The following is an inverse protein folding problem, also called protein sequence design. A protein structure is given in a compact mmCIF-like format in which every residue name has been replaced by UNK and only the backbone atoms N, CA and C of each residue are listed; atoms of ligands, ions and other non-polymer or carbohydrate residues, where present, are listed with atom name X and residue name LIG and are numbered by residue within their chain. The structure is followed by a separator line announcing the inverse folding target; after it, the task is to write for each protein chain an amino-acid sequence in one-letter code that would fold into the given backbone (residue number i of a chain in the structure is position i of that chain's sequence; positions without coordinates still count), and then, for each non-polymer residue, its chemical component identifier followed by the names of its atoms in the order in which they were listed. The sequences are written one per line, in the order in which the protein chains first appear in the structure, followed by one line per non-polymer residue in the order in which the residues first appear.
data_IF_361736806340
#
_entry.id   IF_361736806340
#
_cell.length_a   1.000
_cell.length_b   1.000
_cell.length_c   1.000
_cell.angle_alpha   90.00
_cell.angle_beta   90.00
_cell.angle_gamma   90.00
#
_symmetry.space_group_name_H-M   'P 1'
#
loop_
_entity.id
_entity.type
_entity.pdbx_description
1 polymer ?
#
# COMPACT_ATOMS: atom_id res chain seq x y z
N UNK A 1 -74.42 59.58 9.57
CA UNK A 1 -73.27 58.93 9.62
C UNK A 1 -73.75 57.42 9.39
N UNK A 2 -73.03 56.91 7.77
CA UNK A 2 -73.12 55.65 7.11
C UNK A 2 -73.94 54.26 8.35
N UNK A 3 -74.96 53.89 6.95
CA UNK A 3 -75.72 52.49 7.39
C UNK A 3 -74.68 51.84 7.72
N UNK A 4 -75.00 50.16 7.87
CA UNK A 4 -74.75 48.86 7.32
C UNK A 4 -74.85 47.89 8.41
N UNK A 5 -75.84 47.13 8.20
CA UNK A 5 -76.45 45.93 8.04
C UNK A 5 -75.89 44.03 8.37
N UNK A 6 -76.96 43.43 8.98
CA UNK A 6 -76.75 41.97 8.98
C UNK A 6 -76.11 41.18 7.90
N UNK A 7 -75.42 40.52 8.04
CA UNK A 7 -75.62 39.26 7.49
C UNK A 7 -74.54 37.78 7.68
N UNK A 8 -74.86 36.93 8.24
CA UNK A 8 -74.52 35.23 8.30
C UNK A 8 -73.46 34.84 7.24
N UNK A 9 -72.71 34.55 7.62
CA UNK A 9 -71.93 33.33 6.92
C UNK A 9 -71.09 32.17 8.26
N UNK A 10 -72.01 30.78 8.30
CA UNK A 10 -71.69 29.74 7.21
C UNK A 10 -70.30 29.13 7.31
N UNK A 11 -69.82 28.00 7.48
CA UNK A 11 -68.66 27.34 7.81
C UNK A 11 -68.12 26.78 6.36
N UNK A 12 -66.62 26.27 6.49
CA UNK A 12 -66.80 25.41 5.72
C UNK A 12 -65.63 24.33 6.70
N UNK A 13 -65.44 22.81 6.62
CA UNK A 13 -65.01 21.73 7.12
C UNK A 13 -64.18 21.50 5.99
N UNK A 14 -62.49 21.64 6.10
CA UNK A 14 -61.53 21.29 5.46
C UNK A 14 -60.83 20.19 5.80
N UNK A 15 -60.75 18.86 5.27
CA UNK A 15 -60.04 17.78 5.69
C UNK A 15 -58.94 17.58 4.59
N UNK A 16 -58.09 18.25 4.94
CA UNK A 16 -56.39 18.00 4.49
C UNK A 16 -55.45 16.60 4.92
N UNK A 17 -55.98 16.03 3.79
CA UNK A 17 -55.12 14.49 3.36
C UNK A 17 -53.79 15.33 2.97
N UNK A 18 -52.51 14.52 3.80
CA UNK A 18 -51.31 15.03 3.68
C UNK A 18 -51.15 13.75 3.05
N UNK A 19 -50.30 14.03 1.55
CA UNK A 19 -49.75 12.73 1.37
C UNK A 19 -48.63 12.54 1.32
N UNK A 20 -47.85 12.68 2.10
CA UNK A 20 -46.06 12.52 2.70
C UNK A 20 -45.57 11.52 1.13
N UNK A 21 -45.21 12.22 0.15
CA UNK A 21 -44.22 11.25 -0.95
C UNK A 21 -42.61 11.20 -0.18
N UNK A 22 -42.86 9.81 0.34
CA UNK A 22 -41.99 9.59 0.81
C UNK A 22 -40.48 9.56 -0.27
N UNK A 23 -39.76 9.92 -0.60
CA UNK A 23 -38.68 9.64 -1.58
C UNK A 23 -37.83 7.91 -1.23
N UNK A 24 -38.10 7.02 -1.71
CA UNK A 24 -37.39 6.13 -1.37
C UNK A 24 -36.34 6.65 -2.71
N UNK A 25 -34.99 7.11 -1.81
CA UNK A 25 -33.73 7.13 -2.00
C UNK A 25 -33.23 5.48 -2.77
N UNK A 26 -33.36 5.40 -3.45
CA UNK A 26 -32.58 4.02 -4.24
C UNK A 26 -31.61 4.36 -3.97
N UNK A 27 -31.39 3.41 -2.66
CA UNK A 27 -28.92 3.22 -2.80
C UNK A 27 -28.81 2.69 -4.13
N UNK A 28 -28.43 3.40 -5.07
CA UNK A 28 -27.39 2.79 -6.03
C UNK A 28 -26.49 1.68 -5.30
N UNK A 29 -26.60 0.47 -5.75
CA UNK A 29 -25.57 -0.73 -5.48
C UNK A 29 -24.12 -0.42 -6.09
N UNK A 30 -23.71 0.59 -5.22
CA UNK A 30 -22.05 0.49 -5.74
C UNK A 30 -21.73 -0.59 -6.08
N UNK A 31 -20.92 -0.93 -6.94
CA UNK A 31 -19.75 -1.76 -6.90
C UNK A 31 -18.58 -1.76 -6.25
N UNK A 32 -18.72 -2.49 -5.10
CA UNK A 32 -17.74 -2.58 -3.81
C UNK A 32 -15.90 -2.66 -4.91
N UNK A 33 -15.81 -1.34 -4.52
CA UNK A 33 -13.88 -1.23 -4.64
C UNK A 33 -13.44 -2.35 -4.66
N UNK A 34 -12.42 -3.10 -5.78
CA UNK A 34 -11.59 -3.86 -5.20
C UNK A 34 -9.97 -3.97 -5.57
N UNK A 35 -9.26 -3.32 -4.46
CA UNK A 35 -7.49 -3.46 -4.06
C UNK A 35 -7.13 -5.01 -4.30
N UNK A 36 -6.50 -5.19 -5.68
CA UNK A 36 -5.81 -6.98 -5.85
C UNK A 36 -4.18 -6.48 -5.11
N UNK A 37 -4.24 -7.25 -4.43
CA UNK A 37 -2.91 -7.90 -3.73
C UNK A 37 -2.17 -8.75 -4.44
N UNK A 38 -1.08 -8.59 -5.20
CA UNK A 38 -0.22 -8.95 -6.14
C UNK A 38 0.74 -9.71 -5.37
N UNK A 39 1.86 -10.16 -6.57
CA UNK A 39 3.22 -9.93 -6.58
C UNK A 39 4.09 -8.93 -6.10
N UNK A 40 3.77 -8.33 -4.44
CA UNK A 40 4.44 -7.52 -3.89
C UNK A 40 4.22 -6.07 -4.24
N UNK A 41 2.95 -6.12 -4.65
CA UNK A 41 1.70 -4.49 -4.96
C UNK A 41 0.45 -4.61 -4.78
N UNK A 42 -0.24 -3.66 -4.78
CA UNK A 42 -1.59 -3.57 -4.41
C UNK A 42 -2.34 -2.36 -5.77
N UNK A 43 -2.82 -2.53 -6.75
CA UNK A 43 -3.65 -2.31 -8.06
C UNK A 43 -5.16 -2.28 -7.55
N UNK A 44 -5.74 -1.22 -7.81
CA UNK A 44 -4.84 0.33 -7.84
C UNK A 44 -4.06 0.06 -6.44
N UNK A 45 -2.85 0.94 -6.89
CA UNK A 45 -1.93 1.78 -5.93
C UNK A 45 -2.32 2.95 -5.40
N UNK A 46 -3.36 3.90 -6.41
CA UNK A 46 -4.26 4.69 -5.40
C UNK A 46 -5.57 4.95 -5.88
N UNK A 47 -6.24 4.88 -4.91
CA UNK A 47 -7.84 4.91 -4.82
C UNK A 47 -8.86 6.39 -4.49
N UNK A 48 -9.55 6.74 -5.08
CA UNK A 48 -10.26 7.38 -4.23
C UNK A 48 -11.59 6.78 -4.05
N UNK A 49 -12.52 7.27 -3.33
CA UNK A 49 -13.81 6.55 -2.82
C UNK A 49 -13.77 7.73 -1.56
N UNK A 50 -15.88 7.58 -1.98
CA UNK A 50 -16.51 8.45 -0.57
C UNK A 50 -16.09 8.12 0.63
N UNK A 51 -16.58 8.89 1.17
CA UNK A 51 -16.45 8.68 3.15
C UNK A 51 -17.94 7.40 3.17
N UNK A 52 -17.83 6.58 3.91
CA UNK A 52 -18.71 5.31 4.31
C UNK A 52 -18.46 3.85 3.33
N UNK A 53 -17.44 4.32 2.07
CA UNK A 53 -17.27 3.14 1.09
C UNK A 53 -16.65 2.28 1.65
N UNK A 54 -16.92 1.00 1.70
CA UNK A 54 -16.39 -0.56 1.92
C UNK A 54 -15.44 -1.16 0.76
N UNK A 55 -14.33 -0.67 1.12
CA UNK A 55 -13.00 -1.78 -0.01
C UNK A 55 -12.62 -2.69 0.43
N UNK A 56 -12.80 -3.70 -1.16
CA UNK A 56 -12.10 -5.15 -0.67
C UNK A 56 -10.95 -5.40 -0.76
N UNK A 57 -9.69 -5.66 -0.14
CA UNK A 57 -8.35 -5.44 -0.49
C UNK A 57 -8.65 -7.70 -0.69
N UNK A 58 -7.88 -7.88 -2.10
CA UNK A 58 -8.22 -9.23 -2.17
C UNK A 58 -6.92 -9.78 -2.86
N UNK A 59 -6.65 -11.30 -2.59
CA UNK A 59 -5.40 -12.03 -2.80
C UNK A 59 -5.66 -11.98 -4.01
N UNK A 60 -4.72 -11.20 -5.18
CA UNK A 60 -4.45 -11.93 -6.09
C UNK A 60 -3.47 -13.12 -6.57
N UNK A 61 -2.54 -12.73 -5.55
CA UNK A 61 -1.26 -14.02 -5.74
C UNK A 61 -0.65 -13.74 -4.57
N UNK A 62 0.38 -14.76 -4.21
CA UNK A 62 1.09 -14.51 -2.92
C UNK A 62 0.48 -14.52 -1.59
N UNK A 63 0.95 -14.18 -0.74
CA UNK A 63 0.76 -13.83 0.54
C UNK A 63 0.53 -12.61 1.63
N UNK A 64 -0.29 -11.48 1.40
CA UNK A 64 -0.38 -9.97 1.75
C UNK A 64 -1.36 -10.01 3.07
N UNK A 65 -0.72 -8.39 3.20
CA UNK A 65 -1.76 -7.63 3.98
C UNK A 65 -1.86 -6.57 3.52
N UNK A 66 -3.44 -5.97 4.38
CA UNK A 66 -3.56 -4.38 4.23
C UNK A 66 -3.68 -4.21 5.32
N UNK A 67 -2.38 -3.12 5.96
CA UNK A 67 -2.30 -2.85 7.22
C UNK A 67 -1.76 -1.20 6.73
N UNK A 68 -2.76 -0.40 7.69
CA UNK A 68 -2.61 1.14 7.99
C UNK A 68 -0.81 1.90 8.74
N UNK A 69 -0.49 2.89 8.18
CA UNK A 69 0.10 3.50 9.28
C UNK A 69 -0.31 4.50 10.01
N UNK A 70 -0.60 3.68 11.22
CA UNK A 70 -1.24 4.40 12.50
C UNK A 70 -0.93 5.73 12.12
N UNK A 71 -0.07 6.63 11.97
CA UNK A 71 0.01 7.89 12.30
C UNK A 71 0.19 8.51 11.13
N UNK A 72 -0.07 7.69 9.35
CA UNK A 72 -0.57 8.07 8.70
C UNK A 72 -2.00 8.07 7.95
N UNK A 73 -2.98 8.17 8.95
CA UNK A 73 -4.70 8.23 8.68
C UNK A 73 -5.41 9.11 9.31
N UNK A 74 -6.40 9.72 9.33
CA UNK A 74 -6.98 10.72 9.61
C UNK A 74 -7.04 10.34 11.04
N UNK A 75 -6.69 11.62 11.72
CA UNK A 75 -6.71 11.09 13.32
C UNK A 75 -8.22 10.41 14.48
N UNK A 76 -9.15 10.89 13.60
CA UNK A 76 -10.16 10.32 14.08
C UNK A 76 -10.94 8.62 13.82
N UNK A 77 -9.77 8.40 12.52
CA UNK A 77 -9.87 7.09 11.85
C UNK A 77 -9.39 6.23 12.78
N UNK A 78 -9.77 4.60 12.70
CA UNK A 78 -9.08 3.41 13.15
C UNK A 78 -8.30 2.94 12.35
N UNK A 79 -7.46 2.73 12.65
CA UNK A 79 -6.30 1.93 12.30
C UNK A 79 -6.81 0.66 11.63
N UNK A 80 -6.66 -0.08 10.26
CA UNK A 80 -7.32 -0.85 9.85
C UNK A 80 -5.81 -2.18 9.58
N UNK A 81 -5.92 -3.26 10.01
CA UNK A 81 -5.30 -4.58 9.86
C UNK A 81 -5.81 -5.86 9.37
N UNK A 82 -5.51 -5.93 8.26
CA UNK A 82 -6.28 -7.68 7.82
C UNK A 82 -5.15 -9.02 8.26
N UNK A 83 -4.21 -8.38 8.99
CA UNK A 83 -2.86 -9.89 8.97
C UNK A 83 -2.87 -10.45 8.11
N UNK A 84 -1.84 -11.32 7.71
CA UNK A 84 -1.46 -11.82 6.59
C UNK A 84 -1.95 -12.61 5.68
N UNK A 85 -2.96 -12.65 4.72
CA UNK A 85 -4.06 -13.60 4.25
C UNK A 85 -3.22 -14.37 3.07
N UNK A 86 -3.50 -15.55 2.91
CA UNK A 86 -2.98 -15.76 1.28
C UNK A 86 -4.39 -16.90 0.19
N UNK A 87 -5.76 -16.34 0.66
CA UNK A 87 -6.68 -16.38 0.16
C UNK A 87 -7.75 -15.43 0.59
N UNK A 88 -8.83 -15.19 -0.44
CA UNK A 88 -10.18 -14.39 -0.44
C UNK A 88 -10.09 -12.83 -0.42
N UNK A 89 -10.34 -12.47 0.76
CA UNK A 89 -10.13 -10.86 0.72
C UNK A 89 -10.19 -10.85 2.33
N UNK A 90 -10.06 -9.12 2.91
CA UNK A 90 -10.39 -8.40 3.81
C UNK A 90 -11.05 -7.01 3.24
N UNK A 91 -12.30 -6.94 4.09
CA UNK A 91 -13.38 -5.78 3.70
C UNK A 91 -12.69 -4.57 4.98
N UNK A 92 -12.74 -3.18 4.15
CA UNK A 92 -12.72 -2.12 5.36
C UNK A 92 -13.36 -1.14 4.98
N UNK A 93 -14.48 -0.04 5.80
CA UNK A 93 -14.93 0.82 5.61
C UNK A 93 -14.50 1.52 6.01
N UNK A 94 -14.15 3.01 5.14
CA UNK A 94 -13.71 3.85 5.65
C UNK A 94 -14.86 5.32 5.91
N UNK A 95 -14.60 5.54 6.78
CA UNK A 95 -15.84 6.29 7.35
C UNK A 95 -15.60 8.18 7.67
N UNK A 96 -14.30 7.98 7.94
CA UNK A 96 -13.34 9.29 8.21
C UNK A 96 -13.01 10.15 6.97
N UNK A 97 -12.97 10.89 6.11
CA UNK A 97 -12.44 11.71 5.26
C UNK A 97 -11.01 12.03 5.33
N UNK A 98 -10.29 11.73 4.79
CA UNK A 98 -8.78 12.57 4.74
C UNK A 98 -8.00 11.03 3.61
N UNK A 99 -6.82 10.84 3.76
CA UNK A 99 -5.64 10.58 3.16
C UNK A 99 -5.08 8.66 3.99
N UNK A 100 -5.38 7.96 3.43
CA UNK A 100 -4.57 6.76 4.28
C UNK A 100 -3.45 5.94 3.47
N UNK A 101 -2.44 6.65 3.79
CA UNK A 101 -1.05 5.06 3.31
C UNK A 101 -1.21 3.93 4.39
N UNK A 102 -1.08 2.74 3.60
CA UNK A 102 -0.96 1.61 3.72
C UNK A 102 -0.35 1.03 3.26
N UNK A 103 0.43 -0.32 3.58
CA UNK A 103 1.48 -1.36 3.60
C UNK A 103 0.94 -2.68 3.91
N UNK A 104 1.63 -3.74 3.09
CA UNK A 104 1.86 -4.87 3.15
C UNK A 104 3.03 -5.26 4.18
N UNK A 105 2.63 -5.76 5.83
CA UNK A 105 3.70 -6.54 6.53
C UNK A 105 4.75 -7.35 5.73
N UNK A 106 4.51 -8.04 5.58
CA UNK A 106 5.97 -9.01 4.74
C UNK A 106 6.22 -8.47 3.83
N UNK A 107 5.85 -7.06 2.99
CA UNK A 107 6.67 -6.86 1.54
C UNK A 107 6.67 -5.04 2.05
N UNK A 108 6.98 -4.79 3.22
CA UNK A 108 6.68 -3.65 3.32
C UNK A 108 8.51 -2.78 3.22
N UNK A 109 9.18 -3.52 3.11
CA UNK A 109 10.91 -3.13 2.93
C UNK A 109 11.43 -3.77 1.03
N UNK A 110 10.20 -3.83 0.65
CA UNK A 110 10.29 -3.91 -0.99
C UNK A 110 9.42 -2.78 -1.78
N UNK A 111 8.73 -1.80 -0.49
CA UNK A 111 7.96 -0.71 -1.15
C UNK A 111 6.45 -1.37 -1.69
N UNK A 112 5.54 -2.15 -0.91
CA UNK A 112 4.44 -2.75 -0.90
C UNK A 112 3.45 -1.84 -0.18
N UNK A 113 3.53 -0.75 -1.06
CA UNK A 113 2.42 0.53 0.05
C UNK A 113 1.20 1.26 -0.95
N UNK A 114 0.64 1.56 -0.23
CA UNK A 114 -0.87 2.42 -1.21
C UNK A 114 -1.41 3.25 -0.82
N UNK A 115 -2.34 4.02 -1.64
CA UNK A 115 -2.83 5.34 -0.70
C UNK A 115 -4.74 5.03 -0.71
N UNK A 116 -5.40 5.36 -0.02
CA UNK A 116 -6.48 5.66 -0.42
C UNK A 116 -7.03 7.25 0.25
N UNK A 117 -7.70 7.70 -1.29
CA UNK A 117 -8.05 8.89 -0.24
C UNK A 117 -10.04 9.01 -0.23
N UNK A 118 -9.82 9.49 0.73
CA UNK A 118 -11.79 9.23 1.06
C UNK A 118 -12.29 10.56 1.55
N UNK A 119 -13.17 11.14 0.24
CA UNK A 119 -13.47 12.74 0.41
C UNK A 119 -12.42 13.31 -0.23
N UNK A 120 -12.32 14.23 0.56
CA UNK A 120 -10.90 15.07 -0.04
C UNK A 120 -9.69 15.11 0.72
N UNK A 121 -8.55 14.58 0.00
CA UNK A 121 -6.89 15.27 0.70
C UNK A 121 -6.91 16.10 2.21
N UNK A 122 -6.23 14.94 2.96
CA UNK A 122 -5.69 15.46 4.99
C UNK A 122 -5.62 14.59 5.35
N UNK A 123 -5.22 15.60 6.25
CA UNK A 123 -4.26 14.70 7.66
C UNK A 123 -2.54 13.95 7.22
N UNK A 124 -2.14 13.16 8.46
CA UNK A 124 -1.02 13.20 8.56
C UNK A 124 -0.57 12.62 7.61
N UNK A 125 -0.91 12.09 6.47
CA UNK A 125 0.04 11.31 5.18
C UNK A 125 0.35 12.22 4.43
N UNK A 126 -0.75 13.67 4.41
CA UNK A 126 0.25 14.78 3.57
C UNK A 126 1.41 15.52 4.10
N UNK A 127 1.82 14.94 5.21
CA UNK A 127 2.48 16.50 5.75
C UNK A 127 4.18 15.78 5.43
N UNK A 128 3.67 14.74 4.95
CA UNK A 128 5.54 14.28 4.46
C UNK A 128 4.91 12.97 3.92
N UNK A 129 6.18 12.39 2.86
CA UNK A 129 6.08 11.04 1.93
C UNK A 129 6.28 9.84 3.00
N UNK A 130 5.34 9.40 2.45
CA UNK A 130 5.42 7.62 2.15
C UNK A 130 7.00 6.77 2.83
N UNK A 131 6.78 6.52 3.98
CA UNK A 131 8.53 5.87 4.77
C UNK A 131 9.38 4.41 3.79
N UNK A 132 8.25 4.23 2.96
CA UNK A 132 8.95 2.96 2.72
C UNK A 132 9.13 2.56 0.78
N UNK A 133 8.48 3.35 0.30
CA UNK A 133 8.17 3.50 -1.11
C UNK A 133 7.50 4.91 -1.59
N UNK A 134 6.61 4.36 -2.61
CA UNK A 134 5.83 6.10 -3.86
C UNK A 134 4.97 5.70 -3.90
N UNK A 135 4.20 5.88 -3.46
CA UNK A 135 2.74 6.11 -3.89
C UNK A 135 2.47 7.51 -4.88
N UNK A 136 0.43 7.33 -5.69
CA UNK A 136 0.22 8.67 -6.53
C UNK A 136 -0.06 9.41 -5.62
N UNK A 137 0.58 10.80 -5.73
CA UNK A 137 -0.01 12.42 -5.28
C UNK A 137 -1.66 11.90 -4.54
N UNK A 138 -1.96 12.49 -4.24
CA UNK A 138 -3.33 12.55 -3.41
C UNK A 138 -4.32 13.00 -4.48
N UNK A 139 -3.84 14.81 -5.20
CA UNK A 139 -5.00 15.01 -5.80
C UNK A 139 -4.70 13.96 -7.40
N UNK A 140 -3.90 13.33 -7.62
CA UNK A 140 -4.00 12.59 -9.03
C UNK A 140 -4.98 11.76 -8.50
N UNK A 141 -4.67 11.42 -7.73
CA UNK A 141 -5.79 9.95 -7.11
C UNK A 141 -7.19 10.47 -7.40
N UNK A 142 -7.75 12.09 -6.86
CA UNK A 142 -9.06 12.17 -6.46
C UNK A 142 -9.40 12.50 -7.87
N UNK A 143 -8.28 13.22 -8.99
CA UNK A 143 -8.77 13.45 -10.28
C UNK A 143 -8.97 12.46 -11.03
N UNK A 144 -8.45 11.09 -10.99
CA UNK A 144 -8.21 9.61 -11.93
C UNK A 144 -9.54 8.79 -11.22
N UNK A 145 -9.72 9.17 -10.39
CA UNK A 145 -10.50 7.82 -9.27
C UNK A 145 -9.80 7.19 -8.91
N UNK A 146 -8.73 6.21 -10.10
CA UNK A 146 -8.27 4.92 -9.07
C UNK A 146 -6.85 4.77 -10.24
N UNK A 147 -5.15 5.10 -9.64
CA UNK A 147 -4.04 4.66 -10.55
C UNK A 147 -3.60 3.71 -10.07
N UNK A 148 -3.62 2.91 -11.72
CA UNK A 148 -3.22 1.63 -11.69
C UNK A 148 -1.93 1.42 -10.95
N UNK A 149 -0.89 0.07 -10.69
CA UNK A 149 0.12 -0.28 -10.07
C UNK A 149 0.82 -0.05 -11.81
N UNK A 150 1.93 0.47 -11.46
CA UNK A 150 2.70 0.46 -12.88
C UNK A 150 2.24 1.38 -13.85
N UNK A 151 1.61 2.09 -14.07
CA UNK A 151 0.90 3.20 -14.75
C UNK A 151 2.20 4.38 -14.79
N UNK A 152 2.52 4.72 -15.66
CA UNK A 152 3.91 5.85 -15.41
C UNK A 152 2.92 7.65 -15.69
N UNK A 153 2.54 7.95 -15.00
CA UNK A 153 1.87 9.33 -14.43
C UNK A 153 3.31 9.69 -14.17
N UNK A 154 3.80 10.34 -15.54
CA UNK A 154 4.94 11.03 -15.39
C UNK A 154 5.06 12.42 -14.66
N UNK A 155 5.79 12.52 -13.66
CA UNK A 155 6.59 13.80 -12.72
C UNK A 155 7.19 13.75 -13.38
N UNK A 156 7.73 15.11 -14.38
CA UNK A 156 8.77 15.81 -14.57
C UNK A 156 9.08 17.43 -13.51
N UNK A 157 9.91 17.07 -13.19
CA UNK A 157 10.13 18.40 -12.43
C UNK A 157 10.96 18.36 -12.00
N UNK A 158 12.33 18.32 -11.95
CA UNK A 158 13.48 19.19 -11.56
C UNK A 158 14.49 19.27 -10.47
N UNK A 159 15.63 18.86 -10.64
CA UNK A 159 17.03 19.49 -9.59
C UNK A 159 17.82 18.68 -10.39
N UNK A 160 18.60 19.17 -11.32
CA UNK A 160 19.77 18.68 -11.38
C UNK A 160 20.83 18.36 -12.84
N UNK A 161 20.86 19.75 -13.56
CA UNK A 161 21.10 19.71 -14.61
C UNK A 161 22.56 18.82 -15.41
N UNK A 162 22.90 18.41 -16.33
CA UNK A 162 23.81 17.96 -17.33
C UNK A 162 23.86 17.99 -18.21
N UNK A 163 24.36 19.22 -18.98
CA UNK A 163 24.66 19.38 -20.32
C UNK A 163 25.24 18.72 -21.31
N UNK A 164 24.92 18.45 -22.85
CA UNK A 164 26.20 17.67 -23.73
C UNK A 164 26.15 16.09 -24.09
N UNK A 165 26.21 16.07 -25.35
CA UNK A 165 26.18 16.42 -26.43
C UNK A 165 25.60 15.09 -27.51
N UNK A 166 25.29 15.69 -28.89
CA UNK A 166 25.00 14.96 -29.74
C UNK A 166 26.28 14.37 -30.76
N UNK A 167 25.76 13.43 -31.71
CA UNK A 167 26.67 12.81 -32.65
C UNK A 167 27.35 11.76 -32.63
N UNK A 168 27.08 11.22 -33.63
CA UNK A 168 27.95 9.58 -34.51
C UNK A 168 27.00 8.33 -34.42
N UNK A 169 26.32 7.95 -35.83
CA UNK A 169 27.17 8.12 -36.88
C UNK A 169 26.82 6.66 -37.83
N UNK A 170 25.77 7.40 -39.37
CA UNK A 170 25.25 6.46 -39.53
C UNK A 170 26.05 5.42 -41.02
N UNK A 171 26.34 3.76 -40.94
CA UNK A 171 26.80 3.03 -41.71
C UNK A 171 26.32 2.00 -42.05
N UNK A 172 26.23 1.36 -43.49
CA UNK A 172 25.28 -0.25 -43.22
C UNK A 172 26.42 -1.60 -43.89
N UNK A 173 25.90 -2.81 -43.53
CA UNK A 173 25.61 -3.51 -44.67
C UNK A 173 26.74 -4.47 -44.32
N UNK A 174 26.11 -6.22 -44.58
CA UNK A 174 26.50 -7.00 -45.34
C UNK A 174 25.70 -8.09 -45.12
N UNK A 175 24.74 -8.24 -46.00
CA UNK A 175 24.23 -9.64 -46.57
C UNK A 175 25.12 -10.08 -46.89
N UNK A 176 25.24 -12.16 -45.89
CA UNK A 176 25.24 -13.02 -47.05
C UNK A 176 24.06 -14.30 -46.54
N UNK A 177 23.11 -14.78 -47.73
CA UNK A 177 22.18 -15.92 -46.98
C UNK A 177 23.16 -16.71 -47.48
N UNK A 178 22.37 -18.18 -46.58
CA UNK A 178 22.75 -19.64 -47.21
C UNK A 178 21.37 -20.50 -46.15
N UNK A 179 20.59 -20.22 -47.26
CA UNK A 179 19.76 -21.27 -47.86
C UNK A 179 18.94 -21.96 -46.95
N UNK A 180 17.49 -22.29 -47.33
CA UNK A 180 16.66 -23.40 -47.40
C UNK A 180 16.18 -23.95 -45.93
N UNK A 181 14.87 -23.98 -45.62
CA UNK A 181 14.35 -24.13 -44.32
C UNK A 181 13.91 -25.91 -44.56
N UNK A 182 13.89 -26.34 -43.61
CA UNK A 182 13.22 -27.41 -43.45
C UNK A 182 13.09 -28.05 -41.75
N UNK A 183 11.67 -27.88 -41.72
CA UNK A 183 11.13 -28.01 -40.38
C UNK A 183 11.05 -30.02 -40.69
N UNK A 184 11.26 -30.48 -39.40
CA UNK A 184 11.26 -31.75 -38.53
C UNK A 184 12.45 -32.44 -38.35
N UNK A 185 12.11 -32.83 -36.72
CA UNK A 185 12.76 -33.83 -35.98
C UNK A 185 13.44 -34.05 -34.49
N UNK A 186 12.74 -33.85 -33.86
CA UNK A 186 12.75 -34.50 -32.57
C UNK A 186 13.70 -33.55 -31.32
N UNK A 187 13.99 -34.45 -29.93
CA UNK A 187 13.98 -33.14 -29.10
C UNK A 187 15.55 -34.21 -28.35
N UNK A 188 15.19 -33.14 -27.11
CA UNK A 188 16.28 -33.98 -26.19
C UNK A 188 17.38 -33.09 -25.40
N UNK A 189 18.05 -31.94 -25.18
CA UNK A 189 18.89 -31.40 -24.58
C UNK A 189 18.45 -30.34 -23.52
N UNK A 190 17.35 -30.72 -23.26
CA UNK A 190 16.65 -29.66 -21.53
C UNK A 190 16.45 -30.34 -20.53
N UNK A 191 16.85 -31.64 -20.53
CA UNK A 191 16.73 -32.03 -19.38
C UNK A 191 17.87 -32.51 -18.00
N UNK A 192 18.85 -32.32 -18.67
CA UNK A 192 19.95 -32.58 -17.73
C UNK A 192 20.53 -31.13 -16.70
N UNK A 193 20.27 -30.16 -17.10
CA UNK A 193 20.66 -28.75 -16.24
C UNK A 193 19.44 -28.49 -15.38
N UNK A 194 18.07 -28.99 -15.57
CA UNK A 194 17.58 -28.83 -14.51
C UNK A 194 17.22 -29.54 -13.37
N UNK A 195 17.45 -30.80 -13.58
CA UNK A 195 17.43 -31.67 -12.36
C UNK A 195 19.20 -31.36 -11.51
N UNK A 196 20.16 -30.74 -12.31
CA UNK A 196 21.23 -30.70 -11.17
C UNK A 196 20.94 -29.02 -10.61
N UNK A 197 20.14 -28.43 -10.90
CA UNK A 197 20.02 -27.32 -10.29
C UNK A 197 18.54 -27.32 -8.82
N UNK A 198 17.97 -28.22 -9.24
CA UNK A 198 16.93 -29.10 -7.54
C UNK A 198 17.85 -29.17 -6.93
N UNK A 199 18.32 -30.04 -7.44
CA UNK A 199 19.43 -30.99 -6.37
C UNK A 199 20.33 -30.47 -5.60
N UNK A 200 20.78 -29.52 -6.30
CA UNK A 200 22.09 -28.01 -5.57
C UNK A 200 20.87 -27.55 -4.79
N UNK A 201 19.81 -26.95 -4.88
CA UNK A 201 18.95 -26.09 -3.97
C UNK A 201 18.27 -26.81 -2.91
N UNK A 202 17.99 -28.11 -3.13
CA UNK A 202 17.62 -29.00 -1.96
C UNK A 202 18.84 -29.59 -0.90
N UNK A 203 20.14 -29.65 -1.50
CA UNK A 203 21.38 -29.84 -0.57
C UNK A 203 21.72 -28.64 -0.25
N UNK A 204 21.58 -27.56 -0.94
CA UNK A 204 21.87 -26.21 0.23
C UNK A 204 21.07 -25.42 1.20
N UNK A 205 19.23 -26.06 1.30
CA UNK A 205 18.44 -25.92 2.13
C UNK A 205 18.39 -26.80 3.58
N UNK A 206 18.71 -28.18 2.62
CA UNK A 206 19.32 -29.50 3.66
C UNK A 206 20.24 -28.96 4.63
N UNK A 207 21.51 -28.75 4.29
CA UNK A 207 23.03 -28.91 4.71
C UNK A 207 22.59 -26.81 5.80
N UNK A 208 22.02 -26.04 5.00
CA UNK A 208 22.02 -24.82 5.67
C UNK A 208 20.76 -24.32 7.01
N UNK A 209 20.63 -25.73 7.47
CA UNK A 209 19.43 -25.94 8.78
C UNK A 209 20.46 -26.58 10.03
N UNK A 210 20.98 -25.42 10.52
CA UNK A 210 22.33 -25.71 11.66
C UNK A 210 21.78 -24.17 12.73
N UNK A 211 21.24 -24.43 13.16
CA UNK A 211 21.26 -23.37 14.57
C UNK A 211 20.61 -21.78 14.39
N UNK A 212 19.35 -21.44 14.78
CA UNK A 212 19.12 -20.21 15.40
C UNK A 212 18.48 -20.30 16.62
N UNK A 213 19.37 -19.15 17.34
CA UNK A 213 19.13 -18.65 19.01
C UNK A 213 19.98 -19.01 19.21
N UNK A 214 20.85 -17.53 20.84
CA UNK A 214 20.32 -16.25 20.46
C UNK A 214 20.95 -15.13 20.89
N UNK A 215 20.81 -14.01 20.12
CA UNK A 215 22.04 -13.10 19.74
C UNK A 215 21.30 -11.92 20.48
N UNK A 216 20.41 -11.95 21.25
CA UNK A 216 20.22 -10.41 21.73
C UNK A 216 21.40 -9.84 22.46
N UNK A 217 21.72 -10.21 23.27
CA UNK A 217 23.08 -9.75 23.73
C UNK A 217 24.07 -8.70 23.07
N UNK A 218 24.59 -9.40 22.06
CA UNK A 218 25.76 -8.84 20.93
C UNK A 218 24.90 -8.10 20.29
N UNK A 219 23.66 -8.71 19.84
CA UNK A 219 22.92 -7.20 18.83
C UNK A 219 22.91 -5.76 19.42
N UNK A 220 22.80 -6.06 21.10
CA UNK A 220 22.05 -4.79 22.12
C UNK A 220 23.88 -4.30 22.09
N UNK A 221 24.67 -4.81 22.59
CA UNK A 221 26.00 -4.31 22.84
C UNK A 221 26.26 -3.55 21.41
N UNK A 222 26.59 -4.01 20.15
CA UNK A 222 26.60 -3.46 19.01
C UNK A 222 25.82 -2.24 18.65
N UNK A 223 24.93 -2.34 19.24
CA UNK A 223 23.82 -1.27 18.96
C UNK A 223 24.64 0.18 19.70
N UNK A 224 24.56 -0.47 21.26
CA UNK A 224 25.46 0.62 21.79
C UNK A 224 26.62 1.54 21.43
N UNK A 225 27.57 0.44 21.26
CA UNK A 225 28.58 0.67 20.51
C UNK A 225 28.76 1.94 19.59
N UNK A 226 27.74 1.22 18.25
CA UNK A 226 27.73 1.84 17.38
C UNK A 226 26.99 4.06 17.55
N UNK A 227 25.89 3.74 18.56
CA UNK A 227 25.50 4.90 19.00
C UNK A 227 26.91 5.79 19.65
N UNK A 228 27.67 5.43 20.46
CA UNK A 228 28.80 5.71 21.19
C UNK A 228 29.64 6.92 19.73
N UNK A 229 30.06 5.54 19.11
CA UNK A 229 31.05 5.87 18.43
C UNK A 229 30.36 6.99 17.13
N UNK A 230 28.92 7.30 17.08
CA UNK A 230 28.69 8.36 16.73
C UNK A 230 28.43 9.60 17.43
N UNK A 231 28.58 9.45 18.64
CA UNK A 231 28.67 10.54 19.48
C UNK A 231 27.34 10.80 20.12
N UNK A 232 25.84 10.22 19.63
CA UNK A 232 25.01 9.86 19.96
C UNK A 232 24.26 9.87 21.55
N UNK A 233 25.52 9.43 22.34
CA UNK A 233 25.25 9.25 23.40
C UNK A 233 26.59 9.48 24.66
N UNK A 234 26.83 10.48 25.69
CA UNK A 234 28.00 10.48 26.46
C UNK A 234 28.32 9.23 27.15
N UNK A 235 29.91 9.47 27.47
CA UNK A 235 30.49 8.29 28.23
C UNK A 235 29.43 7.66 29.08
N UNK A 236 29.13 8.48 30.54
CA UNK A 236 28.23 8.11 31.46
C UNK A 236 27.01 7.30 31.25
N UNK A 237 26.44 7.72 29.68
CA UNK A 237 25.07 6.93 29.61
C UNK A 237 25.56 5.57 29.29
N UNK A 238 26.59 5.72 28.14
CA UNK A 238 27.15 4.48 27.38
C UNK A 238 27.82 3.32 28.79
N UNK A 239 28.34 3.49 30.20
CA UNK A 239 29.13 2.51 30.73
C UNK A 239 27.89 2.68 31.78
N UNK A 240 27.08 2.92 32.02
CA UNK A 240 25.64 2.60 32.33
C UNK A 240 24.87 1.70 31.84
N UNK A 241 24.40 1.87 31.05
CA UNK A 241 23.53 0.67 29.63
C UNK A 241 24.60 -0.49 29.42
N UNK A 242 25.87 -0.22 29.37
CA UNK A 242 26.78 -1.39 29.29
C UNK A 242 26.88 -2.51 30.44
N UNK A 243 26.87 -1.90 31.61
CA UNK A 243 26.46 -2.42 32.88
C UNK A 243 25.30 -3.14 32.62
N UNK A 244 24.35 -2.63 32.42
CA UNK A 244 22.73 -3.10 32.46
C UNK A 244 22.85 -4.24 31.18
N UNK A 245 23.32 -4.24 30.22
CA UNK A 245 23.31 -5.45 29.56
C UNK A 245 24.17 -6.54 29.95
N UNK A 246 25.55 -6.52 30.49
CA UNK A 246 26.24 -7.15 31.01
C UNK A 246 25.52 -8.15 32.04
N UNK A 247 25.21 -7.47 33.05
CA UNK A 247 24.11 -7.83 34.08
C UNK A 247 22.97 -8.33 33.90
N UNK A 248 21.99 -7.84 32.97
CA UNK A 248 21.01 -8.53 32.22
C UNK A 248 20.76 -9.40 31.45
N UNK A 249 21.85 -10.02 30.65
CA UNK A 249 22.39 -11.08 29.90
C UNK A 249 22.11 -12.02 30.84
N UNK A 250 22.63 -12.67 32.30
CA UNK A 250 22.86 -13.26 33.63
C UNK A 250 21.80 -13.96 33.98
N UNK A 251 20.91 -13.06 33.98
CA UNK A 251 19.58 -13.41 35.08
C UNK A 251 18.64 -14.22 34.42
N UNK A 252 18.66 -14.27 32.93
CA UNK A 252 17.74 -15.27 32.15
C UNK A 252 18.39 -16.78 31.70
N UNK A 253 19.44 -17.08 32.41
CA UNK A 253 19.82 -18.73 32.22
C UNK A 253 19.70 -19.40 33.62
N UNK A 254 18.61 -19.06 33.99
CA UNK A 254 18.18 -20.64 35.02
C UNK A 254 17.08 -21.08 34.54
#
# INVERSE_FOLDING_TARGET
MTNYSRRQFLGVLGAGAVASTGLSQQASAQETPVVKMGNNYFDPIGLHVEPGTTVRFEIAAGAHSATAYQNRIPSDASAFDSGVISSGGYEYTFEEPGTYDYYCIPHKTVGMVGRIVVGNPGGPAEDSPIPDGDVPESDAIVEQGAIVYGSSTGGDGSSGGGTMGPGMGSGPGMMNGRNGGWFEGLPFVGGALGLLGLVGGLLYWALGRGDASPESGDSSMETLQRRYARGEIDEAEFQRRRERLETGGEIESQ
#
